data_IF_416741482370
#
_entry.id   IF_416741482370
#
_cell.length_a   1.000
_cell.length_b   1.000
_cell.length_c   1.000
_cell.angle_alpha   90.00
_cell.angle_beta   90.00
_cell.angle_gamma   90.00
#
_symmetry.space_group_name_H-M   'P 1'
#
loop_
_entity.id
_entity.type
_entity.pdbx_description
1 polymer ?
#
# COMPACT_ATOMS: atom_id res chain seq x y z
N UNK A 1 45.81 -6.34 -8.60
CA UNK A 1 46.18 -5.38 -10.13
C UNK A 1 44.85 -5.47 -10.64
N UNK A 2 44.43 -4.14 -10.40
CA UNK A 2 43.28 -3.34 -10.87
C UNK A 2 43.79 -2.80 -12.30
N UNK A 3 43.96 -3.77 -13.30
CA UNK A 3 44.32 -2.70 -14.74
C UNK A 3 43.17 -2.51 -14.88
N UNK A 4 42.56 -0.80 -15.57
CA UNK A 4 41.22 -0.82 -16.09
C UNK A 4 41.74 -0.14 -16.96
N UNK A 5 41.61 -0.22 -18.49
CA UNK A 5 41.66 0.53 -19.60
C UNK A 5 40.94 1.78 -19.22
N UNK A 6 41.93 2.71 -19.07
CA UNK A 6 41.52 4.31 -19.23
C UNK A 6 41.00 4.31 -20.47
N UNK A 7 39.52 4.98 -20.19
CA UNK A 7 38.73 5.13 -21.11
C UNK A 7 39.64 6.77 -21.52
N UNK A 8 39.56 7.03 -22.96
CA UNK A 8 40.58 8.30 -23.25
C UNK A 8 39.66 9.36 -22.56
N UNK A 9 40.32 9.87 -21.37
CA UNK A 9 39.97 10.84 -20.78
C UNK A 9 40.33 12.03 -21.44
N UNK A 10 39.16 12.55 -22.36
CA UNK A 10 39.02 13.82 -22.85
C UNK A 10 38.95 15.26 -22.32
N UNK A 11 37.99 14.68 -20.82
CA UNK A 11 38.35 16.13 -20.01
C UNK A 11 38.84 16.05 -18.57
N UNK A 12 39.48 16.57 -18.19
CA UNK A 12 40.41 16.35 -16.59
C UNK A 12 39.88 18.39 -16.11
N UNK A 13 39.72 18.26 -15.44
CA UNK A 13 39.59 19.76 -14.61
C UNK A 13 40.29 19.67 -12.96
N UNK A 14 41.39 20.25 -12.70
CA UNK A 14 42.13 20.39 -11.59
C UNK A 14 42.87 18.91 -11.34
N UNK A 15 43.37 18.20 -12.71
CA UNK A 15 44.12 16.77 -12.68
C UNK A 15 43.25 15.86 -12.35
N UNK A 16 41.92 15.98 -11.97
CA UNK A 16 41.14 15.16 -11.50
C UNK A 16 40.11 14.37 -12.80
N UNK A 17 40.24 13.53 -13.95
CA UNK A 17 38.95 12.74 -14.84
C UNK A 17 37.66 13.57 -14.28
N UNK A 18 36.95 14.19 -15.26
CA UNK A 18 35.42 14.22 -15.39
C UNK A 18 34.93 13.24 -16.05
N UNK A 19 33.95 12.84 -14.89
CA UNK A 19 33.21 11.56 -15.22
C UNK A 19 31.70 12.26 -15.46
N UNK A 20 31.02 12.25 -16.99
CA UNK A 20 29.57 12.36 -17.27
C UNK A 20 29.00 11.27 -16.61
N UNK A 21 28.11 11.77 -15.60
CA UNK A 21 26.88 10.47 -15.40
C UNK A 21 25.53 10.56 -15.98
N UNK A 22 24.71 9.78 -16.06
CA UNK A 22 23.48 9.91 -17.12
C UNK A 22 22.51 10.78 -16.72
N UNK A 23 21.96 11.58 -17.51
CA UNK A 23 20.81 12.45 -17.24
C UNK A 23 19.76 12.27 -15.69
N UNK A 24 19.12 11.00 -15.55
CA UNK A 24 18.57 10.44 -14.55
C UNK A 24 19.09 10.19 -13.45
N UNK A 25 20.41 10.35 -13.52
CA UNK A 25 21.57 10.20 -11.68
C UNK A 25 21.61 11.62 -11.63
N UNK A 26 20.70 12.10 -10.49
CA UNK A 26 20.53 13.76 -10.35
C UNK A 26 21.82 13.66 -9.20
N UNK A 27 22.36 15.15 -8.92
CA UNK A 27 23.36 15.30 -8.23
C UNK A 27 22.74 15.11 -6.45
N UNK A 28 21.78 15.49 -6.24
CA UNK A 28 20.68 15.26 -4.50
C UNK A 28 20.85 13.34 -4.62
N UNK A 29 21.08 12.31 -5.50
CA UNK A 29 20.71 11.03 -5.52
C UNK A 29 22.47 10.92 -5.38
N UNK A 30 23.49 11.37 -5.78
CA UNK A 30 24.92 10.96 -5.91
C UNK A 30 24.76 11.35 -4.15
N UNK A 31 24.68 12.86 -3.64
CA UNK A 31 24.58 12.84 -2.44
C UNK A 31 24.56 11.67 -1.48
N UNK A 32 22.98 11.45 -1.90
CA UNK A 32 22.69 10.70 -0.98
C UNK A 32 23.77 9.29 -0.91
N UNK A 33 23.81 8.39 -1.93
CA UNK A 33 24.55 7.87 -1.60
C UNK A 33 26.57 7.37 -1.71
N UNK A 34 27.00 8.81 -2.00
CA UNK A 34 28.49 9.40 -1.46
C UNK A 34 27.43 9.42 0.08
N UNK A 35 27.41 10.26 0.45
CA UNK A 35 27.01 10.37 1.87
C UNK A 35 27.01 9.03 2.76
N UNK A 36 26.06 7.41 2.11
CA UNK A 36 25.97 6.55 2.66
C UNK A 36 27.90 6.04 2.60
N UNK A 37 28.74 6.25 1.97
CA UNK A 37 29.75 5.33 1.66
C UNK A 37 30.99 6.10 2.50
N UNK A 38 30.72 7.61 2.15
CA UNK A 38 31.88 8.22 3.05
C UNK A 38 31.84 8.60 4.86
N UNK A 39 30.73 8.57 4.89
CA UNK A 39 29.78 8.94 6.60
C UNK A 39 28.99 7.90 6.96
N UNK A 40 28.88 6.74 6.21
CA UNK A 40 28.29 5.55 7.09
C UNK A 40 26.61 5.91 7.02
N UNK A 41 25.75 5.36 7.70
CA UNK A 41 24.30 5.55 7.85
C UNK A 41 23.90 7.09 8.43
N UNK A 42 23.85 8.19 7.56
CA UNK A 42 23.31 9.17 7.87
C UNK A 42 22.06 9.03 9.20
N UNK A 43 22.39 8.32 10.30
CA UNK A 43 20.61 7.90 10.92
C UNK A 43 20.89 6.27 11.36
N UNK A 44 20.15 6.48 12.49
CA UNK A 44 20.63 5.14 13.50
C UNK A 44 19.79 3.89 12.38
N UNK A 45 20.27 3.04 12.61
CA UNK A 45 19.94 1.61 12.08
C UNK A 45 18.42 1.39 12.23
N UNK A 46 17.34 1.99 12.43
CA UNK A 46 15.93 1.62 12.84
C UNK A 46 15.28 2.43 12.09
N UNK A 47 15.60 4.12 11.69
CA UNK A 47 15.11 5.29 11.61
C UNK A 47 14.37 5.15 9.84
N UNK A 48 13.11 5.37 9.79
CA UNK A 48 12.58 5.43 8.11
C UNK A 48 13.49 6.58 7.62
N UNK A 49 13.88 6.14 6.94
CA UNK A 49 14.73 6.91 5.46
C UNK A 49 13.66 8.08 4.67
N UNK A 50 13.66 9.15 4.06
CA UNK A 50 12.87 9.72 3.78
C UNK A 50 13.17 9.02 2.35
N UNK A 51 11.82 9.16 1.55
CA UNK A 51 11.60 8.46 0.25
C UNK A 51 12.54 8.89 -0.34
N UNK A 52 13.03 10.30 -0.78
CA UNK A 52 13.86 10.65 -1.44
C UNK A 52 15.22 9.49 -1.44
N UNK A 53 15.49 9.59 -0.20
CA UNK A 53 16.71 8.87 -0.10
C UNK A 53 16.63 7.14 -0.75
N UNK A 54 15.35 6.61 -0.27
CA UNK A 54 14.89 5.46 -0.92
C UNK A 54 14.90 5.42 -2.31
N UNK A 55 14.40 6.19 -2.81
CA UNK A 55 14.59 6.21 -3.86
C UNK A 55 16.05 6.25 -4.86
N UNK A 56 16.66 7.34 -4.52
CA UNK A 56 18.07 7.39 -4.84
C UNK A 56 18.73 5.58 -4.68
N UNK A 57 18.44 5.87 -3.26
CA UNK A 57 19.66 4.31 -3.25
C UNK A 57 18.62 2.82 -4.06
N UNK A 58 17.73 3.09 -4.39
CA UNK A 58 16.86 1.97 -5.41
C UNK A 58 17.39 1.91 -6.93
N UNK A 59 17.21 3.51 -7.66
CA UNK A 59 17.95 4.02 -8.87
C UNK A 59 19.24 3.99 -8.94
N UNK A 60 19.83 4.23 -7.92
CA UNK A 60 21.30 4.01 -8.13
C UNK A 60 22.21 2.88 -7.80
N UNK A 61 21.76 2.05 -6.50
CA UNK A 61 22.09 0.93 -6.50
C UNK A 61 21.70 -0.19 -7.55
N UNK A 62 20.65 -0.05 -8.12
CA UNK A 62 20.17 -1.08 -9.29
C UNK A 62 20.95 -0.74 -10.27
N UNK A 63 21.36 0.66 -10.78
CA UNK A 63 22.01 0.96 -11.82
C UNK A 63 23.61 0.32 -11.91
N UNK A 64 24.07 1.03 -10.84
CA UNK A 64 25.77 0.66 -10.45
C UNK A 64 25.84 -0.44 -9.32
N UNK A 65 24.55 -1.21 -9.03
CA UNK A 65 25.25 -2.60 -8.31
C UNK A 65 25.39 -2.34 -6.79
N UNK A 66 25.03 -0.87 -6.31
CA UNK A 66 25.65 -1.11 -4.91
C UNK A 66 24.40 -2.03 -4.03
N UNK A 67 24.71 -3.26 -3.99
CA UNK A 67 23.53 -3.98 -3.44
C UNK A 67 23.11 -3.92 -2.02
N UNK A 68 24.27 -3.40 -1.09
CA UNK A 68 23.73 -2.94 0.23
C UNK A 68 22.66 -2.29 0.31
N UNK A 69 22.68 -0.58 -0.56
CA UNK A 69 22.16 0.12 -0.33
C UNK A 69 20.41 -0.21 -1.19
N UNK A 70 20.53 -1.06 -2.23
CA UNK A 70 19.43 -1.96 -2.71
C UNK A 70 18.99 -2.22 -2.00
N UNK A 71 19.24 -3.59 -1.28
CA UNK A 71 18.46 -4.63 0.07
C UNK A 71 17.89 -3.35 1.10
N UNK A 72 18.60 -2.27 1.03
CA UNK A 72 17.92 -1.87 2.38
C UNK A 72 17.35 -0.91 2.26
N UNK A 73 16.82 -0.44 1.19
CA UNK A 73 15.98 0.46 0.88
C UNK A 73 14.85 -0.38 0.23
N UNK A 74 14.95 -1.61 -0.07
CA UNK A 74 13.57 -2.54 -0.31
C UNK A 74 13.09 -2.96 0.65
N UNK A 75 13.89 -3.48 2.12
CA UNK A 75 14.11 -3.56 3.07
C UNK A 75 12.89 -2.36 4.09
N UNK A 76 12.79 -0.70 3.78
CA UNK A 76 12.78 0.23 4.24
C UNK A 76 11.21 0.13 3.53
N UNK A 77 11.19 -0.38 2.35
CA UNK A 77 9.81 -0.17 1.66
C UNK A 77 8.79 -1.51 2.47
N UNK A 78 9.36 -2.32 2.52
CA UNK A 78 8.69 -3.95 2.64
C UNK A 78 7.59 -3.30 4.09
N UNK A 79 8.87 -2.60 4.98
CA UNK A 79 7.84 -2.25 6.44
C UNK A 79 6.84 -1.48 6.37
N UNK A 80 6.61 -0.24 5.29
CA UNK A 80 5.56 -0.09 5.00
C UNK A 80 4.44 -0.34 4.35
N UNK A 81 5.03 -1.21 2.97
CA UNK A 81 4.37 -2.13 2.07
C UNK A 81 4.46 -3.40 2.96
N UNK A 82 4.32 -3.91 3.89
CA UNK A 82 4.25 -5.52 4.38
C UNK A 82 3.18 -6.68 3.64
N UNK A 83 3.80 -7.47 3.46
CA UNK A 83 2.56 -8.71 2.76
C UNK A 83 2.08 -9.47 3.85
N UNK A 84 2.36 -8.81 5.21
CA UNK A 84 1.15 -9.46 6.30
C UNK A 84 0.06 -8.37 6.71
N UNK A 85 -1.23 -8.96 6.61
CA UNK A 85 -2.07 -8.24 7.36
C UNK A 85 -1.91 -7.79 8.78
N UNK A 86 -1.36 -8.62 9.96
CA UNK A 86 -1.13 -7.63 10.92
C UNK A 86 0.20 -6.59 11.02
N UNK A 87 1.29 -6.94 10.19
CA UNK A 87 1.73 -5.95 10.16
C UNK A 87 1.14 -4.29 9.28
N UNK A 88 0.44 -4.55 8.17
CA UNK A 88 -0.42 -3.92 7.67
C UNK A 88 -1.11 -2.67 8.32
N UNK A 89 -1.75 -3.54 9.48
CA UNK A 89 -2.81 -2.60 10.42
C UNK A 89 -2.22 -2.29 11.72
N UNK A 90 -0.55 -2.51 12.06
CA UNK A 90 -0.06 -2.43 13.08
C UNK A 90 0.23 -0.54 13.07
N UNK A 91 0.04 0.30 14.10
CA UNK A 91 -0.03 1.26 14.25
C UNK A 91 1.59 1.97 13.89
N UNK A 92 2.85 1.39 14.16
CA UNK A 92 4.04 1.40 13.55
C UNK A 92 4.18 1.88 12.11
N UNK A 93 3.65 0.55 11.53
CA UNK A 93 3.40 1.27 10.17
C UNK A 93 2.58 2.22 9.24
N UNK A 94 1.57 2.42 9.93
CA UNK A 94 0.99 4.00 10.35
C UNK A 94 1.69 5.53 9.79
N UNK A 95 2.16 5.38 10.87
CA UNK A 95 3.45 6.13 11.55
C UNK A 95 4.77 6.15 10.50
N UNK A 96 4.87 5.52 10.51
CA UNK A 96 6.39 5.42 8.89
C UNK A 96 5.86 5.83 8.19
N UNK A 97 4.38 5.16 7.28
CA UNK A 97 3.88 5.64 6.16
C UNK A 97 3.35 7.11 6.31
N UNK A 98 2.66 7.71 7.26
CA UNK A 98 2.51 9.32 6.68
C UNK A 98 3.11 9.95 7.08
N UNK A 99 5.07 9.90 7.55
CA UNK A 99 6.30 10.16 7.66
C UNK A 99 6.85 10.40 6.31
N UNK A 100 6.68 9.00 5.91
CA UNK A 100 7.50 8.94 3.90
C UNK A 100 6.56 8.82 2.93
N UNK A 101 5.91 9.61 3.11
CA UNK A 101 5.01 9.66 1.97
C UNK A 101 3.83 10.58 2.09
N UNK A 102 3.21 10.79 2.76
CA UNK A 102 1.88 11.46 3.15
C UNK A 102 2.43 13.04 3.79
N UNK A 103 3.59 12.92 4.60
CA UNK A 103 3.97 14.11 4.97
C UNK A 103 5.24 14.78 4.03
N UNK A 104 5.81 13.97 3.26
CA UNK A 104 6.55 14.69 1.81
C UNK A 104 6.22 16.09 1.75
N UNK A 105 7.29 16.95 1.62
CA UNK A 105 7.31 18.03 0.19
C UNK A 105 7.44 17.96 -0.97
N UNK A 106 8.27 17.01 -1.35
CA UNK A 106 8.98 16.40 -2.65
C UNK A 106 8.21 15.02 -3.24
N UNK A 107 7.48 14.10 -2.95
CA UNK A 107 7.38 13.14 -2.73
C UNK A 107 5.82 12.91 -2.36
N UNK A 108 5.13 11.80 -3.40
CA UNK A 108 3.75 11.59 -3.16
C UNK A 108 3.56 9.46 -3.44
N UNK A 109 2.74 9.19 -3.13
CA UNK A 109 2.55 7.92 -3.46
C UNK A 109 2.25 7.54 -4.96
N UNK A 110 2.65 8.58 -5.91
CA UNK A 110 2.30 7.92 -7.24
C UNK A 110 3.77 8.03 -7.14
N UNK A 111 4.60 8.32 -6.86
CA UNK A 111 6.26 8.23 -6.86
C UNK A 111 6.86 7.20 -6.73
N UNK A 112 6.06 6.77 -5.21
CA UNK A 112 5.92 5.19 -5.07
C UNK A 112 5.66 4.00 -5.77
N UNK A 113 4.35 4.25 -6.31
CA UNK A 113 3.38 3.35 -7.41
C UNK A 113 4.57 3.05 -8.34
N UNK A 114 5.32 4.19 -9.26
CA UNK A 114 5.91 4.52 -10.17
C UNK A 114 7.14 3.53 -10.17
N UNK A 115 7.82 4.10 -9.33
CA UNK A 115 9.25 3.35 -8.62
C UNK A 115 9.02 2.03 -8.87
N UNK A 116 8.37 1.33 -8.29
CA UNK A 116 7.73 -0.26 -7.67
C UNK A 116 7.44 -0.76 -9.27
N UNK A 117 7.40 -0.69 -10.19
CA UNK A 117 6.54 -0.40 -11.84
C UNK A 117 7.96 -0.91 -12.43
N UNK A 118 8.53 0.32 -12.41
CA UNK A 118 9.96 0.53 -13.03
C UNK A 118 11.16 -0.13 -12.81
N UNK A 119 10.82 -0.46 -11.15
CA UNK A 119 11.88 -1.63 -10.84
C UNK A 119 11.43 -2.59 -10.30
N UNK A 120 10.11 -3.30 -11.02
CA UNK A 120 9.69 -4.91 -10.52
C UNK A 120 9.71 -5.06 -9.23
N UNK A 121 9.43 -3.86 -8.45
CA UNK A 121 9.39 -4.70 -7.13
C UNK A 121 8.08 -5.07 -6.34
N UNK A 122 7.76 -6.39 -7.09
CA UNK A 122 6.51 -7.10 -6.95
C UNK A 122 6.04 -6.82 -5.61
N UNK A 123 6.62 -7.49 -4.74
CA UNK A 123 6.45 -8.15 -3.30
C UNK A 123 5.75 -7.19 -2.53
N UNK A 124 6.21 -5.65 -3.36
CA UNK A 124 5.46 -4.31 -2.35
C UNK A 124 3.93 -3.90 -3.09
N UNK A 125 3.53 -4.27 -4.68
CA UNK A 125 2.63 -3.84 -5.06
C UNK A 125 1.32 -3.86 -5.01
N UNK A 126 1.17 -5.17 -4.14
CA UNK A 126 -0.62 -5.36 -3.61
C UNK A 126 -0.73 -4.21 -2.94
N UNK A 127 0.08 -3.97 -1.72
CA UNK A 127 -0.76 -2.73 -0.78
C UNK A 127 -0.02 -1.60 -0.61
N UNK A 128 1.16 -1.57 -1.68
CA UNK A 128 1.08 0.05 -2.48
C UNK A 128 0.38 0.30 -3.29
N UNK A 129 -0.22 -0.09 -4.09
CA UNK A 129 -1.43 -0.18 -4.77
C UNK A 129 -2.92 0.08 -4.20
N UNK A 130 -3.06 -0.34 -2.67
CA UNK A 130 -4.04 -0.23 -2.11
C UNK A 130 -4.18 1.28 -1.65
N UNK A 131 -2.69 1.90 -1.08
CA UNK A 131 -3.01 3.05 -1.06
C UNK A 131 -3.94 4.16 -2.20
N UNK A 132 -4.12 3.78 -3.30
CA UNK A 132 -4.53 4.87 -4.18
C UNK A 132 -5.97 4.85 -4.11
N UNK A 133 -6.68 3.91 -3.12
CA UNK A 133 -7.81 4.20 -2.91
C UNK A 133 -8.12 5.19 -1.35
N UNK A 134 -7.16 5.58 -0.83
CA UNK A 134 -7.22 6.61 0.78
C UNK A 134 -8.18 7.46 0.36
N UNK A 135 -8.77 8.05 0.50
CA UNK A 135 -10.00 9.36 0.53
C UNK A 135 -9.20 10.60 0.37
N UNK A 136 -8.07 10.96 0.75
CA UNK A 136 -6.99 11.91 0.58
C UNK A 136 -6.41 12.07 -1.07
N UNK A 137 -6.41 10.44 -1.67
CA UNK A 137 -6.06 10.81 -3.07
C UNK A 137 -7.24 10.78 -4.38
N UNK A 138 -8.21 10.82 -3.83
CA UNK A 138 -9.47 11.32 -4.53
C UNK A 138 -9.65 10.84 -5.85
N UNK A 139 -9.50 9.35 -5.34
CA UNK A 139 -10.47 8.08 -6.65
C UNK A 139 -11.68 8.45 -7.19
N UNK A 140 -11.51 9.00 -8.58
CA UNK A 140 -10.83 7.89 -9.50
C UNK A 140 -9.83 8.86 -9.85
N UNK A 141 -10.04 10.63 -9.77
CA UNK A 141 -9.28 11.46 -10.17
C UNK A 141 -7.54 11.18 -10.07
N UNK A 142 -7.19 10.72 -9.42
CA UNK A 142 -5.82 10.02 -8.80
C UNK A 142 -5.46 9.78 -10.39
N UNK A 143 -6.23 8.49 -11.26
CA UNK A 143 -6.42 8.28 -12.48
C UNK A 143 -5.79 9.02 -13.77
N UNK A 144 -6.37 10.01 -13.47
CA UNK A 144 -6.33 11.12 -14.57
C UNK A 144 -5.23 12.49 -14.48
N UNK A 145 -5.42 13.11 -13.25
CA UNK A 145 -4.96 14.50 -13.24
C UNK A 145 -3.75 14.44 -12.32
N UNK A 146 -3.44 12.99 -11.53
CA UNK A 146 -1.90 12.66 -10.66
C UNK A 146 -2.04 13.02 -9.51
N UNK A 147 -0.93 13.27 -8.77
CA UNK A 147 -0.94 14.04 -7.33
C UNK A 147 -0.21 15.11 -7.34
N UNK A 148 -0.12 16.39 -6.95
CA UNK A 148 0.79 17.27 -7.11
C UNK A 148 1.42 17.48 -5.24
N UNK A 149 2.60 17.49 -5.56
CA UNK A 149 3.41 17.96 -4.33
C UNK A 149 3.31 19.30 -3.63
N UNK A 150 3.66 19.40 -2.21
CA UNK A 150 3.43 21.04 -1.97
C UNK A 150 4.63 22.01 -2.36
N UNK A 151 5.69 21.51 -3.39
CA UNK A 151 6.42 22.16 -4.23
C UNK A 151 5.91 22.88 -5.72
N UNK A 152 4.52 21.75 -6.07
CA UNK A 152 3.90 22.14 -6.86
C UNK A 152 4.10 21.12 -8.34
N UNK A 153 4.89 20.32 -7.87
CA UNK A 153 5.31 19.27 -9.09
C UNK A 153 4.25 17.90 -9.16
N UNK A 154 3.81 17.90 -10.35
CA UNK A 154 2.71 17.03 -10.48
C UNK A 154 3.15 15.76 -11.04
N UNK A 155 2.99 14.33 -10.22
CA UNK A 155 2.94 13.19 -10.78
C UNK A 155 2.16 12.19 -10.86
N UNK A 156 1.58 11.95 -12.63
CA UNK A 156 0.74 10.96 -12.60
C UNK A 156 1.31 9.45 -12.79
N UNK A 157 0.23 8.69 -12.95
CA UNK A 157 0.38 7.27 -12.59
C UNK A 157 0.95 6.60 -13.98
N UNK A 158 1.66 5.48 -14.13
CA UNK A 158 2.07 5.06 -15.10
C UNK A 158 0.79 4.34 -15.79
N UNK A 159 1.11 4.17 -17.21
CA UNK A 159 -0.72 3.29 -17.89
C UNK A 159 -1.05 2.20 -17.31
N UNK A 160 0.16 1.44 -17.18
CA UNK A 160 -0.16 -0.35 -16.10
C UNK A 160 -0.54 0.32 -14.62
N UNK A 161 0.21 1.11 -13.78
CA UNK A 161 -0.74 0.94 -12.79
C UNK A 161 -2.03 1.90 -12.77
N UNK A 162 -2.59 2.31 -13.71
CA UNK A 162 -4.04 2.88 -13.87
C UNK A 162 -4.82 1.77 -14.36
N UNK A 163 -3.99 0.93 -15.31
CA UNK A 163 -4.79 -0.87 -15.40
C UNK A 163 -5.28 -1.36 -14.34
N UNK A 164 -4.26 -1.57 -13.53
CA UNK A 164 -4.25 -2.37 -12.04
C UNK A 164 -5.34 -1.54 -11.23
N UNK A 165 -4.61 -0.46 -10.90
CA UNK A 165 -6.26 0.49 -10.03
C UNK A 165 -7.38 0.27 -10.67
N UNK A 166 -7.61 0.48 -12.04
CA UNK A 166 -8.99 0.43 -12.05
C UNK A 166 -9.49 -0.17 -12.29
N UNK A 167 -9.03 -1.78 -12.43
CA UNK A 167 -9.60 -3.21 -12.15
C UNK A 167 -9.34 -4.21 -11.15
N UNK A 168 -8.31 -3.36 -10.11
CA UNK A 168 -8.29 -3.56 -9.04
C UNK A 168 -9.49 -3.09 -7.47
N UNK A 169 -10.15 -2.26 -8.41
CA UNK A 169 -11.57 -1.27 -7.74
C UNK A 169 -12.21 -2.60 -7.38
N UNK A 170 -12.92 -2.87 -8.77
CA UNK A 170 -13.97 -3.69 -8.90
C UNK A 170 -13.56 -4.96 -8.05
N UNK A 171 -12.51 -6.12 -8.81
CA UNK A 171 -12.38 -6.84 -8.14
C UNK A 171 -12.13 -6.83 -6.14
N UNK A 172 -11.70 -5.91 -5.52
CA UNK A 172 -11.65 -5.51 -4.63
C UNK A 172 -12.89 -5.63 -3.96
N UNK A 173 -13.97 -4.52 -4.40
CA UNK A 173 -15.29 -4.14 -4.10
C UNK A 173 -15.81 -6.15 -3.70
N UNK A 174 -15.99 -6.78 -4.90
CA UNK A 174 -16.63 -8.40 -5.17
C UNK A 174 -15.57 -8.94 -3.91
N UNK A 175 -14.13 -9.20 -3.98
CA UNK A 175 -13.71 -9.75 -2.73
C UNK A 175 -14.05 -9.16 -0.96
N UNK A 176 -14.87 -7.52 -0.90
CA UNK A 176 -14.80 -6.84 0.19
C UNK A 176 -16.71 -7.76 0.46
N UNK A 177 -17.18 -7.74 -0.40
CA UNK A 177 -18.37 -8.01 -0.35
C UNK A 177 -18.75 -9.78 -0.32
N UNK A 178 -17.90 -10.76 -1.00
CA UNK A 178 -17.59 -11.90 -0.22
C UNK A 178 -16.98 -12.35 0.79
N UNK A 179 -16.26 -11.64 1.17
CA UNK A 179 -15.80 -12.30 2.26
C UNK A 179 -15.66 -11.25 3.29
N UNK A 180 -16.25 -9.66 3.38
CA UNK A 180 -15.35 -8.87 4.53
C UNK A 180 -17.10 -9.28 5.08
N UNK A 181 -17.73 -8.74 4.14
CA UNK A 181 -19.15 -8.26 4.18
C UNK A 181 -20.29 -9.68 4.14
N UNK A 182 -19.47 -11.01 4.20
CA UNK A 182 -20.22 -12.05 3.68
C UNK A 182 -21.44 -12.08 4.80
N UNK A 183 -21.37 -11.98 5.85
CA UNK A 183 -22.38 -12.26 6.89
C UNK A 183 -23.68 -11.31 7.04
N UNK A 184 -23.52 -10.22 6.37
CA UNK A 184 -24.46 -8.90 6.08
C UNK A 184 -25.31 -9.47 4.41
N UNK A 185 -24.55 -9.91 3.68
CA UNK A 185 -24.77 -9.50 2.64
C UNK A 185 -25.80 -10.80 2.24
N UNK A 186 -25.28 -11.72 2.77
CA UNK A 186 -26.09 -13.12 2.57
C UNK A 186 -27.14 -13.31 3.64
N UNK A 187 -28.31 -13.70 3.54
CA UNK A 187 -29.40 -13.80 4.03
C UNK A 187 -29.53 -15.18 5.01
N UNK A 188 -28.60 -15.74 4.55
CA UNK A 188 -28.75 -17.41 5.41
C UNK A 188 -27.40 -17.28 6.91
N UNK A 189 -27.44 -16.18 6.93
CA UNK A 189 -25.83 -15.42 7.94
C UNK A 189 -26.14 -15.27 9.38
N UNK A 190 -27.31 -14.24 8.95
CA UNK A 190 -28.20 -13.73 10.08
C UNK A 190 -29.43 -13.59 9.97
N UNK A 191 -30.13 -13.87 10.90
CA UNK A 191 -30.34 -14.82 12.13
C UNK A 191 -29.46 -16.05 12.07
N UNK A 192 -28.64 -16.18 13.02
CA UNK A 192 -28.05 -17.37 13.56
C UNK A 192 -28.26 -18.62 14.05
N UNK A 193 -28.67 -19.62 14.54
CA UNK A 193 -29.19 -20.57 15.22
C UNK A 193 -29.24 -20.32 16.46
N UNK A 194 -28.31 -19.36 16.58
CA UNK A 194 -28.61 -18.94 18.21
C UNK A 194 -29.32 -17.73 18.07
N UNK A 195 -29.85 -17.35 17.30
CA UNK A 195 -30.46 -16.05 17.63
C UNK A 195 -31.49 -15.70 18.40
N UNK A 196 -31.51 -15.07 19.45
CA UNK A 196 -32.83 -15.09 20.56
C UNK A 196 -33.96 -14.22 19.60
N UNK A 197 -33.55 -13.14 18.86
CA UNK A 197 -34.90 -12.32 17.87
C UNK A 197 -34.90 -12.71 16.28
N UNK A 198 -35.06 -13.91 15.74
CA UNK A 198 -35.64 -14.33 14.88
C UNK A 198 -36.98 -13.44 14.02
N UNK A 199 -38.09 -13.34 14.94
CA UNK A 199 -39.07 -12.52 14.45
C UNK A 199 -39.94 -11.49 15.50
N UNK A 200 -40.74 -11.22 14.59
CA UNK A 200 -41.70 -9.76 14.94
C UNK A 200 -41.96 -9.76 16.63
N UNK A 201 -42.16 -11.17 17.50
CA UNK A 201 -42.82 -11.76 18.49
C UNK A 201 -42.19 -10.63 19.77
N UNK A 202 -40.89 -10.27 19.90
CA UNK A 202 -39.77 -9.59 21.05
C UNK A 202 -40.08 -7.99 20.82
N UNK A 203 -39.94 -7.25 21.57
CA UNK A 203 -39.97 -6.25 22.20
C UNK A 203 -38.81 -5.31 21.56
N UNK A 204 -37.73 -5.92 21.31
CA UNK A 204 -36.28 -5.91 20.14
C UNK A 204 -36.54 -5.51 19.15
N UNK A 205 -35.89 -5.10 17.97
CA UNK A 205 -35.72 -5.42 16.55
C UNK A 205 -35.09 -6.70 16.59
N UNK A 206 -35.77 -7.51 15.30
CA UNK A 206 -35.43 -8.89 14.80
C UNK A 206 -34.17 -8.39 13.75
N UNK A 207 -32.72 -9.45 13.86
CA UNK A 207 -32.06 -9.48 13.89
C UNK A 207 -32.28 -9.30 12.19
N UNK A 208 -32.92 -9.84 11.55
CA UNK A 208 -33.02 -10.03 10.29
C UNK A 208 -33.35 -8.31 9.36
N UNK A 209 -33.60 -7.55 10.50
CA UNK A 209 -34.19 -6.43 10.08
C UNK A 209 -32.82 -5.18 10.53
N UNK A 210 -32.27 -5.45 11.82
CA UNK A 210 -31.05 -4.80 11.66
C UNK A 210 -30.20 -5.29 10.46
N UNK A 211 -30.19 -6.53 10.23
CA UNK A 211 -29.22 -6.86 8.86
C UNK A 211 -29.35 -5.90 7.66
N UNK A 212 -30.78 -6.20 7.13
CA UNK A 212 -31.29 -4.86 6.21
C UNK A 212 -30.64 -3.59 6.19
N UNK A 213 -30.98 -3.18 7.64
CA UNK A 213 -30.29 -1.76 7.91
C UNK A 213 -28.98 -1.46 7.28
N UNK A 214 -28.01 -2.89 7.73
CA UNK A 214 -26.85 -2.60 8.23
C UNK A 214 -26.81 -2.59 6.43
N UNK A 215 -26.99 -3.68 5.71
CA UNK A 215 -27.04 -3.63 3.82
C UNK A 215 -27.10 -2.38 2.97
N UNK A 216 -28.39 -1.88 3.69
CA UNK A 216 -28.42 -0.40 3.30
C UNK A 216 -27.23 0.85 3.51
N UNK A 217 -26.65 0.60 4.24
CA UNK A 217 -26.01 1.58 5.19
C UNK A 217 -24.59 1.27 4.32
N UNK A 218 -24.26 0.15 4.01
CA UNK A 218 -23.17 -0.38 2.71
C UNK A 218 -23.40 0.07 1.37
N UNK A 219 -24.83 0.47 1.28
CA UNK A 219 -24.80 0.72 -0.42
C UNK A 219 -25.11 2.47 -0.45
N UNK A 220 -25.03 2.99 0.64
CA UNK A 220 -24.94 4.21 0.89
C UNK A 220 -24.32 5.08 2.04
N UNK A 221 -23.47 6.28 1.78
CA UNK A 221 -22.77 6.60 0.98
C UNK A 221 -21.68 5.70 0.61
N UNK A 222 -20.53 6.56 -0.61
CA UNK A 222 -19.43 6.02 -1.02
C UNK A 222 -18.77 4.96 -0.34
N UNK A 223 -18.81 3.76 -0.15
CA UNK A 223 -17.85 2.54 0.64
C UNK A 223 -16.42 3.01 0.71
N UNK A 224 -15.77 3.07 2.37
CA UNK A 224 -14.07 3.37 1.51
C UNK A 224 -13.88 1.81 1.66
N UNK A 225 -13.06 1.44 0.55
CA UNK A 225 -12.73 0.34 0.85
C UNK A 225 -11.65 -0.18 1.78
N UNK A 226 -10.54 0.87 2.13
CA UNK A 226 -9.70 1.07 2.45
C UNK A 226 -10.02 0.55 4.57
N UNK A 227 -11.13 1.49 4.61
CA UNK A 227 -11.56 1.30 5.90
C UNK A 227 -12.24 0.17 6.45
N UNK A 228 -13.08 -0.33 5.54
CA UNK A 228 -13.18 -1.76 5.71
C UNK A 228 -12.14 -2.23 5.87
N UNK A 229 -11.35 -2.65 4.97
CA UNK A 229 -10.07 -3.77 4.99
C UNK A 229 -9.09 -3.41 6.62
N UNK A 230 -8.91 -2.50 6.74
CA UNK A 230 -8.04 -2.24 7.55
C UNK A 230 -8.94 -2.11 9.29
N UNK A 231 -9.95 -2.29 9.06
CA UNK A 231 -11.02 -2.25 10.16
C UNK A 231 -10.66 -1.22 11.11
N UNK A 232 -11.69 -0.16 10.94
CA UNK A 232 -11.77 1.32 11.79
C UNK A 232 -12.54 0.63 13.27
N UNK A 233 -12.09 1.29 14.31
CA UNK A 233 -12.56 0.70 15.79
C UNK A 233 -13.94 1.17 15.62
N UNK A 234 -14.53 1.33 14.51
CA UNK A 234 -16.14 1.28 14.68
C UNK A 234 -16.95 0.13 14.16
N UNK A 235 -16.05 -1.15 13.96
CA UNK A 235 -16.90 -2.26 13.40
C UNK A 235 -17.33 -2.66 14.69
N UNK A 236 -17.27 -2.77 15.77
CA UNK A 236 -17.92 -3.24 16.79
C UNK A 236 -19.22 -2.42 16.67
N UNK A 237 -19.05 -1.19 16.74
CA UNK A 237 -20.41 -0.48 17.02
C UNK A 237 -21.43 -0.43 15.85
N UNK A 238 -20.89 -0.57 15.13
CA UNK A 238 -21.54 -1.06 13.61
C UNK A 238 -22.64 -2.54 13.76
N UNK A 239 -22.33 -3.31 14.19
CA UNK A 239 -23.12 -4.56 14.83
C UNK A 239 -23.66 -4.18 16.23
N UNK A 240 -23.64 -3.67 16.72
CA UNK A 240 -23.69 -3.63 18.23
C UNK A 240 -25.72 -3.76 18.23
N UNK A 241 -26.01 -3.29 17.38
CA UNK A 241 -27.58 -3.44 17.02
C UNK A 241 -28.23 -5.40 16.71
N UNK A 242 -26.98 -6.14 16.83
CA UNK A 242 -27.29 -7.06 16.81
C UNK A 242 -27.66 -7.97 18.42
N UNK A 243 -28.42 -9.23 18.28
CA UNK A 243 -28.29 -9.73 19.40
C UNK A 243 -26.79 -10.70 19.63
N UNK A 244 -26.24 -10.84 21.01
CA UNK A 244 -25.15 -11.33 21.09
C UNK A 244 -24.33 -12.57 20.01
N UNK A 245 -25.48 -13.40 20.11
CA UNK A 245 -25.20 -14.70 19.14
C UNK A 245 -24.55 -14.05 17.59
N UNK A 246 -25.51 -13.27 16.96
CA UNK A 246 -25.38 -12.65 15.65
C UNK A 246 -24.45 -11.53 15.90
N UNK A 247 -23.69 -11.10 16.52
CA UNK A 247 -23.19 -10.13 16.63
C UNK A 247 -21.83 -10.29 16.43
N UNK A 248 -21.69 -11.50 17.94
CA UNK A 248 -20.66 -12.45 17.85
C UNK A 248 -19.98 -13.31 16.41
N UNK A 249 -21.10 -13.73 15.76
CA UNK A 249 -20.91 -13.99 14.43
C UNK A 249 -20.19 -13.26 13.57
N UNK A 250 -20.90 -11.92 13.57
CA UNK A 250 -21.04 -11.14 12.56
C UNK A 250 -19.09 -10.52 13.01
N UNK A 251 -18.65 -10.29 13.97
CA UNK A 251 -17.07 -10.19 14.39
C UNK A 251 -16.39 -11.19 13.98
N UNK A 252 -16.49 -12.21 13.94
CA UNK A 252 -15.50 -13.48 13.91
C UNK A 252 -15.45 -13.74 11.92
N UNK A 253 -16.67 -13.33 11.79
CA UNK A 253 -16.88 -13.53 9.74
C UNK A 253 -16.01 -12.30 9.09
N UNK A 254 -16.28 -11.07 9.79
CA UNK A 254 -15.95 -9.82 9.41
C UNK A 254 -13.88 -10.11 9.55
N UNK A 255 -13.57 -10.70 10.45
CA UNK A 255 -12.03 -11.19 10.95
C UNK A 255 -11.43 -12.01 10.04
N UNK A 256 -12.28 -12.99 9.61
CA UNK A 256 -11.68 -14.22 8.67
C UNK A 256 -12.03 -13.65 7.49
N UNK A 257 -13.04 -12.69 6.90
CA UNK A 257 -13.34 -12.65 5.68
C UNK A 257 -12.33 -11.85 5.42
N UNK A 258 -11.95 -10.26 6.03
CA UNK A 258 -9.98 -9.59 6.03
C UNK A 258 -9.08 -10.35 5.97
N UNK A 259 -8.71 -11.60 6.30
CA UNK A 259 -7.75 -12.14 6.21
C UNK A 259 -8.13 -12.79 4.65
N UNK A 260 -9.08 -13.85 4.51
CA UNK A 260 -9.15 -14.08 3.56
C UNK A 260 -8.70 -12.86 1.99
N UNK A 261 -9.44 -11.82 1.95
CA UNK A 261 -9.22 -10.76 1.30
C UNK A 261 -7.67 -10.47 1.28
N UNK A 262 -6.99 -10.57 2.35
CA UNK A 262 -5.71 -10.23 1.86
C UNK A 262 -4.85 -11.04 1.86
N UNK A 263 -5.25 -12.49 2.01
CA UNK A 263 -4.77 -13.48 1.11
C UNK A 263 -4.66 -13.50 -0.33
N UNK A 264 -5.65 -13.11 -1.22
CA UNK A 264 -5.90 -13.14 -2.36
C UNK A 264 -5.43 -11.37 -2.75
N UNK A 265 -5.12 -10.73 -1.50
CA UNK A 265 -5.28 -9.04 -2.58
C UNK A 265 -4.17 -9.12 -4.06
N UNK A 266 -3.06 -9.62 -3.99
CA UNK A 266 -2.42 -9.57 -5.43
C UNK A 266 -3.10 -9.89 -6.69
N UNK A 267 -4.15 -10.63 -6.70
CA UNK A 267 -5.03 -11.36 -7.36
C UNK A 267 -5.80 -10.15 -7.90
N UNK A 268 -6.78 -9.61 -7.20
CA UNK A 268 -7.70 -8.55 -7.40
C UNK A 268 -6.82 -7.36 -8.18
N UNK A 269 -5.54 -7.05 -8.29
CA UNK A 269 -4.08 -5.91 -9.22
C UNK A 269 -3.68 -6.66 -10.17
N UNK A 270 -4.50 -8.13 -10.53
CA UNK A 270 -3.45 -8.96 -11.57
C UNK A 270 -2.37 -8.99 -11.10
N UNK A 271 -1.72 -9.75 -9.87
CA UNK A 271 -0.55 -9.93 -9.62
C UNK A 271 -0.66 -11.37 -9.05
N UNK A 272 0.44 -12.04 -9.59
CA UNK A 272 0.87 -13.43 -8.76
C UNK A 272 0.38 -13.76 -7.30
N UNK A 273 0.27 -15.18 -6.54
CA UNK A 273 -0.21 -14.76 -5.17
C UNK A 273 1.09 -14.57 -4.42
N UNK A 274 0.98 -14.04 -2.91
CA UNK A 274 2.23 -13.54 -2.72
C UNK A 274 3.29 -14.35 -2.34
N UNK A 275 3.61 -15.60 -2.27
CA UNK A 275 4.28 -16.55 -2.51
C UNK A 275 5.10 -16.57 -3.78
N UNK A 276 4.58 -16.20 -4.99
CA UNK A 276 5.37 -16.14 -6.54
C UNK A 276 5.88 -14.50 -6.61
N UNK A 277 5.42 -14.14 -5.59
CA UNK A 277 6.13 -12.38 -5.75
C UNK A 277 7.38 -12.35 -5.78
N UNK A 278 7.86 -11.75 -6.59
CA UNK A 278 9.62 -11.19 -6.28
C UNK A 278 9.43 -10.02 -7.37
N UNK A 279 10.75 -9.56 -6.23
CA UNK A 279 11.72 -8.02 -6.95
C UNK A 279 12.45 -8.26 -7.78
N UNK A 280 12.71 -7.45 -8.84
CA UNK A 280 13.98 -7.38 -9.74
C UNK A 280 13.54 -8.51 -11.04
N UNK A 281 12.57 -9.11 -11.10
CA UNK A 281 12.33 -9.95 -12.04
C UNK A 281 11.23 -9.85 -13.15
#
# INVERSE_FOLDING_TARGET
MFSATRPAVEDEKEGCPIIYLSNDDTAEGWEVVLGQFYCGRLGLPSDPLPFTEIRAMLHLGHKYKFETMKEEAVKQLKQIFPRSYDEWTSQIRHLRRDTLIHNSKTTTVVDAINLAYLLRLKTILPTLLLEAFYPKLKYPSILSDGVATPDGRVTRLLPEAVVSISVGRERLYEGLINHVLAHIHSPKQIPTQGCKRPAYKTAEEPCTSVRARLLAEIAHPKMSLVTWIEGSRNCEKWHSALCQSCFEHSIRQLKQGRLKLWEELPTYFGLPPWDQLKDFA
#
